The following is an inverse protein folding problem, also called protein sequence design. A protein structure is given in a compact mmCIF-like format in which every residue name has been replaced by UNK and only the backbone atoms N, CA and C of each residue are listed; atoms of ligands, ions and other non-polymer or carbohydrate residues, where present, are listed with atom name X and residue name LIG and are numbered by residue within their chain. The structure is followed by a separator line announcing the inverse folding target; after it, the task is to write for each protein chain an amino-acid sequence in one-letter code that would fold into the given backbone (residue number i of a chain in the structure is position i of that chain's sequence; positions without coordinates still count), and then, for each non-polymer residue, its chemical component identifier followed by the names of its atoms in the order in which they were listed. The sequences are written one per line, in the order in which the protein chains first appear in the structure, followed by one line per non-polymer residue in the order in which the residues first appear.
data_IF_769901065487
#
_entry.id   IF_769901065487
#
_cell.length_a   1.000
_cell.length_b   1.000
_cell.length_c   1.000
_cell.angle_alpha   90.00
_cell.angle_beta   90.00
_cell.angle_gamma   90.00
#
_symmetry.space_group_name_H-M   'P 1'
#
loop_
_entity.id
_entity.type
_entity.pdbx_description
1 polymer ?
#
# COMPACT_ATOMS: atom_id res chain seq x y z
N UNK A 1 9.62 18.81 -9.87
CA UNK A 1 8.07 18.60 -9.36
C UNK A 1 8.10 18.76 -7.58
N UNK A 2 7.57 19.81 -6.88
CA UNK A 2 7.91 19.68 -5.80
C UNK A 2 6.52 19.81 -4.57
N UNK A 3 5.71 19.43 -5.67
CA UNK A 3 4.40 19.07 -4.70
C UNK A 3 4.02 18.00 -4.35
N UNK A 4 4.21 16.69 -5.37
CA UNK A 4 3.71 15.08 -5.04
C UNK A 4 4.09 14.47 -4.15
N UNK A 5 5.18 14.40 -3.28
CA UNK A 5 5.25 13.78 -2.55
C UNK A 5 4.50 13.32 -1.81
N UNK A 6 4.80 12.00 -0.91
CA UNK A 6 3.53 11.40 -0.06
C UNK A 6 3.79 12.61 1.54
N UNK A 7 2.98 12.94 2.04
CA UNK A 7 3.12 13.71 3.29
C UNK A 7 3.81 12.52 4.16
N UNK A 8 4.45 11.62 4.07
CA UNK A 8 5.94 10.68 4.12
C UNK A 8 6.64 10.28 3.35
N UNK A 9 8.05 9.99 2.92
CA UNK A 9 8.99 9.62 2.18
C UNK A 9 8.71 8.18 1.68
N UNK A 10 8.53 8.54 -0.13
CA UNK A 10 8.41 7.52 -0.77
C UNK A 10 9.21 6.18 -0.10
N UNK A 11 10.27 6.06 0.10
CA UNK A 11 10.64 5.15 0.45
C UNK A 11 10.57 4.53 1.82
N UNK A 12 9.98 5.28 3.04
CA UNK A 12 8.86 5.00 3.88
C UNK A 12 7.86 4.12 3.57
N UNK A 13 7.17 4.27 2.47
CA UNK A 13 6.25 4.13 2.00
C UNK A 13 6.37 2.62 0.84
N UNK A 14 7.68 2.27 0.68
CA UNK A 14 8.07 1.23 0.35
C UNK A 14 8.15 -0.04 1.42
N UNK A 15 9.07 0.68 2.30
CA UNK A 15 8.87 0.00 3.41
C UNK A 15 8.13 -0.89 4.38
N UNK A 16 6.82 0.08 4.38
CA UNK A 16 5.59 0.11 5.12
C UNK A 16 5.50 -1.30 4.35
N UNK A 17 5.06 -1.20 2.71
CA UNK A 17 4.57 -2.55 2.29
C UNK A 17 5.15 -3.46 1.97
N UNK A 18 6.36 -3.61 1.91
CA UNK A 18 7.63 -4.63 2.20
C UNK A 18 7.74 -5.35 3.61
N UNK A 19 7.55 -4.73 4.53
CA UNK A 19 7.38 -4.96 6.22
C UNK A 19 5.94 -5.63 6.46
N UNK A 20 4.72 -5.20 5.73
CA UNK A 20 3.86 -5.67 5.86
C UNK A 20 3.95 -6.61 5.26
N UNK A 21 4.07 -7.06 4.09
CA UNK A 21 4.26 -8.13 3.62
C UNK A 21 4.85 -9.38 4.04
N UNK A 22 6.01 -9.34 4.51
CA UNK A 22 6.66 -10.07 5.51
C UNK A 22 5.78 -10.52 6.58
N UNK A 23 5.74 -9.02 7.51
CA UNK A 23 5.18 -9.92 9.03
C UNK A 23 3.55 -10.57 8.44
N UNK A 24 3.16 -10.30 7.53
CA UNK A 24 1.65 -11.08 7.52
C UNK A 24 1.94 -12.44 6.64
N UNK A 25 3.28 -12.73 5.93
CA UNK A 25 3.61 -13.85 5.56
C UNK A 25 4.21 -15.14 7.10
N UNK A 26 4.86 -14.27 7.55
CA UNK A 26 5.12 -14.77 9.06
C UNK A 26 4.14 -15.24 9.86
N UNK A 27 3.28 -14.11 10.06
CA UNK A 27 2.37 -14.31 10.46
C UNK A 27 1.11 -15.63 10.35
N UNK A 28 1.13 -15.93 9.01
CA UNK A 28 -0.10 -16.91 8.28
C UNK A 28 0.53 -17.81 8.81
N UNK A 29 2.23 -17.94 8.53
CA UNK A 29 2.94 -19.37 8.84
C UNK A 29 3.11 -19.92 10.21
N UNK A 30 3.39 -18.89 11.15
CA UNK A 30 3.34 -19.04 12.45
C UNK A 30 1.61 -19.69 13.15
N UNK A 31 0.38 -18.78 12.56
CA UNK A 31 -0.83 -19.65 12.50
C UNK A 31 -0.97 -20.89 12.63
N UNK A 32 -0.61 -21.37 10.73
CA UNK A 32 -0.25 -22.99 10.21
C UNK A 32 0.68 -23.49 11.43
N UNK A 33 1.17 -23.14 11.87
CA UNK A 33 2.83 -23.97 12.86
C UNK A 33 1.43 -24.17 14.49
N UNK A 34 0.84 -23.31 14.75
CA UNK A 34 0.02 -23.12 16.00
C UNK A 34 1.34 -22.41 16.98
N UNK A 35 2.12 -21.41 16.65
CA UNK A 35 2.69 -20.65 17.59
C UNK A 35 1.77 -19.69 18.14
N UNK A 36 2.10 -20.06 20.12
CA UNK A 36 1.37 -19.00 20.80
C UNK A 36 1.50 -17.67 20.30
N UNK A 37 2.09 -17.00 19.85
CA UNK A 37 2.48 -16.22 19.34
C UNK A 37 1.65 -15.19 17.83
N UNK A 38 1.19 -16.27 17.16
CA UNK A 38 0.70 -16.49 16.17
C UNK A 38 -0.76 -14.87 15.80
N UNK A 39 -1.48 -15.31 16.91
CA UNK A 39 -2.70 -14.36 16.70
C UNK A 39 -2.16 -13.12 17.11
N UNK A 40 -1.54 -12.63 17.41
CA UNK A 40 -0.80 -11.05 17.84
C UNK A 40 0.16 -10.82 16.52
N UNK A 41 0.72 -11.75 16.59
CA UNK A 41 1.68 -11.16 14.92
C UNK A 41 1.01 -10.74 13.92
N UNK A 42 0.03 -11.69 13.71
CA UNK A 42 -0.97 -11.39 12.65
C UNK A 42 -1.84 -9.82 13.03
N UNK A 43 -2.61 -10.21 13.92
CA UNK A 43 -2.92 -8.67 14.29
C UNK A 43 -2.07 -7.56 14.18
N UNK A 44 -1.21 -7.49 14.62
CA UNK A 44 -0.07 -6.29 14.13
C UNK A 44 -0.02 -6.30 12.68
N UNK A 45 0.77 -7.34 12.00
CA UNK A 45 0.07 -7.35 10.07
C UNK A 45 -0.83 -6.65 10.02
N UNK A 46 -2.06 -7.02 9.95
CA UNK A 46 -3.28 -6.45 9.62
C UNK A 46 -3.50 -5.15 9.99
N UNK A 47 -3.08 -4.50 11.44
CA UNK A 47 -2.71 -3.19 11.37
C UNK A 47 -1.93 -2.41 10.46
N UNK A 48 -0.79 -2.92 10.40
CA UNK A 48 0.08 -2.33 9.46
C UNK A 48 -0.24 -2.36 8.24
N UNK A 49 -0.81 -3.03 7.89
CA UNK A 49 -1.23 -3.08 6.39
C UNK A 49 -2.61 -2.09 6.26
N UNK A 50 -3.22 -1.79 7.22
CA UNK A 50 -4.22 -1.21 7.27
C UNK A 50 -4.07 0.08 7.32
N UNK A 51 -2.81 0.88 7.98
CA UNK A 51 -2.37 2.07 7.75
C UNK A 51 -1.63 2.21 6.64
N UNK A 52 -0.64 1.71 6.15
CA UNK A 52 -0.17 1.05 5.01
C UNK A 52 -1.30 1.50 3.63
N UNK A 53 -2.17 1.22 3.99
CA UNK A 53 -3.49 1.06 3.04
C UNK A 53 -4.28 2.66 2.98
N UNK A 54 -4.26 3.42 4.05
CA UNK A 54 -4.71 4.19 4.20
C UNK A 54 -3.98 5.53 3.40
N UNK A 55 -2.57 5.27 3.98
CA UNK A 55 -1.25 6.29 3.28
C UNK A 55 -1.94 6.23 1.87
N UNK A 56 -1.65 5.03 0.93
CA UNK A 56 -1.74 4.90 -0.04
C UNK A 56 -3.00 5.58 -0.82
N UNK A 57 -4.16 5.25 -0.45
CA UNK A 57 -5.67 6.03 -0.37
C UNK A 57 -5.21 6.76 -0.72
N UNK A 58 -4.77 7.82 0.74
CA UNK A 58 -4.94 8.90 0.92
C UNK A 58 -3.82 10.18 -0.07
N UNK A 59 -2.80 9.32 -1.04
CA UNK A 59 -1.95 9.23 -1.90
C UNK A 59 -2.55 9.83 -3.64
N UNK A 60 -3.54 8.53 -3.27
CA UNK A 60 -4.47 8.32 -4.76
C UNK A 60 -5.06 9.87 -4.53
N UNK A 61 -6.04 9.90 -3.29
CA UNK A 61 -7.43 11.05 -3.93
C UNK A 61 -7.08 12.21 -3.66
N UNK A 62 -5.55 12.71 -3.31
CA UNK A 62 -4.83 13.64 -2.89
C UNK A 62 -3.92 14.39 -4.83
N UNK A 63 -3.77 13.31 -5.23
CA UNK A 63 -3.18 13.73 -6.49
C UNK A 63 -3.46 13.33 -7.59
N UNK A 64 -3.46 14.16 -8.83
CA UNK A 64 -4.38 13.52 -10.21
C UNK A 64 -3.12 12.77 -10.81
N UNK A 65 -3.66 11.25 -11.14
CA UNK A 65 -3.49 10.39 -11.21
C UNK A 65 -3.82 9.47 -12.83
N UNK A 66 -3.08 9.16 -13.75
CA UNK A 66 -3.92 8.85 -14.54
C UNK A 66 -5.22 7.50 -14.33
N UNK A 67 -6.70 7.27 -14.92
CA UNK A 67 -7.54 6.47 -14.37
C UNK A 67 -7.62 6.35 -13.18
N UNK A 68 -7.95 7.17 -12.11
CA UNK A 68 -8.29 7.51 -10.42
C UNK A 68 -8.85 6.24 -10.26
N UNK A 69 -10.10 6.56 -10.49
CA UNK A 69 -11.64 5.60 -10.24
C UNK A 69 -11.13 4.14 -10.18
N UNK A 70 -10.15 3.69 -11.19
CA UNK A 70 -9.81 2.55 -11.52
C UNK A 70 -8.62 1.82 -10.03
N UNK A 71 -7.90 2.47 -10.32
CA UNK A 71 -7.09 2.31 -9.08
C UNK A 71 -7.74 2.25 -7.51
N UNK A 72 -8.25 3.23 -7.47
CA UNK A 72 -8.89 3.17 -6.24
C UNK A 72 -10.04 2.36 -5.67
N UNK A 73 -10.76 1.81 -7.09
CA UNK A 73 -11.57 0.58 -7.06
C UNK A 73 -10.46 -1.07 -7.03
N UNK A 74 -9.66 -1.06 -8.01
CA UNK A 74 -8.49 -2.19 -7.72
C UNK A 74 -7.92 -2.44 -5.88
N UNK A 75 -7.55 -0.87 -5.49
CA UNK A 75 -7.35 -1.05 -4.25
C UNK A 75 -8.30 -1.60 -3.09
N UNK A 76 -9.63 -1.39 -3.33
CA UNK A 76 -10.80 -2.48 -2.56
C UNK A 76 -11.03 -3.86 -2.74
N UNK A 77 -10.78 -4.05 -4.26
CA UNK A 77 -10.94 -5.20 -4.81
C UNK A 77 -9.68 -6.45 -3.94
N UNK A 78 -8.53 -5.83 -4.53
CA UNK A 78 -7.16 -6.58 -4.33
C UNK A 78 -6.05 -5.70 -3.08
N UNK A 79 -6.59 -5.26 -2.51
CA UNK A 79 -5.59 -4.35 -1.86
C UNK A 79 -3.66 -4.35 -1.40
N UNK A 80 -4.19 -5.62 -0.97
CA UNK A 80 -2.44 -6.43 -0.99
C UNK A 80 -0.80 -6.06 -2.53
N UNK A 81 -2.34 -6.38 -3.32
CA UNK A 81 -1.57 -6.53 -4.85
C UNK A 81 -1.92 -5.37 -5.74
N UNK A 82 -2.91 -4.17 -4.84
CA UNK A 82 -2.97 -2.70 -5.41
C UNK A 82 -1.99 -1.76 -4.98
N UNK A 83 -1.93 -2.14 -3.87
CA UNK A 83 -0.58 -1.10 -3.23
C UNK A 83 0.21 -1.60 -3.40
N UNK A 84 1.31 -2.33 -3.96
CA UNK A 84 2.29 -2.82 -4.42
C UNK A 84 2.36 -2.42 -6.39
N UNK A 85 1.31 -2.82 -6.86
CA UNK A 85 1.54 -2.46 -8.24
C UNK A 85 1.20 -1.05 -8.48
N UNK A 86 0.48 -0.08 -7.49
CA UNK A 86 0.62 1.23 -7.51
C UNK A 86 1.59 1.96 -7.23
N UNK A 87 2.47 1.72 -6.46
CA UNK A 87 4.03 2.28 -5.95
C UNK A 87 4.88 1.74 -7.12
N UNK A 88 4.76 0.64 -7.91
CA UNK A 88 5.48 0.35 -9.04
C UNK A 88 5.26 1.79 -10.05
N UNK A 89 3.93 1.67 -10.26
CA UNK A 89 3.66 2.49 -11.24
C UNK A 89 3.45 4.08 -10.98
N UNK A 90 3.66 4.31 -9.71
CA UNK A 90 2.93 5.77 -9.55
C UNK A 90 3.74 6.71 -10.12
N UNK A 91 4.72 6.69 -10.47
CA UNK A 91 5.50 7.80 -11.29
C UNK A 91 4.83 7.95 -12.54
N UNK A 92 4.47 7.10 -13.44
CA UNK A 92 3.90 6.95 -14.72
C UNK A 92 2.84 7.26 -14.34
N UNK A 93 1.76 6.76 -13.44
CA UNK A 93 0.40 7.34 -13.34
C UNK A 93 0.10 8.89 -12.51
N UNK A 94 1.17 9.44 -12.03
CA UNK A 94 1.02 11.21 -11.86
C UNK A 94 1.57 12.12 -13.22
N UNK A 95 2.40 11.21 -13.75
CA UNK A 95 2.63 11.73 -15.30
C UNK A 95 1.78 11.81 -16.29
N UNK A 96 1.10 10.91 -16.77
CA UNK A 96 -0.01 10.56 -17.31
C UNK A 96 -1.37 11.53 -16.71
N UNK A 97 -1.13 11.55 -15.41
CA UNK A 97 -2.34 12.36 -14.95
C UNK A 97 -2.51 13.63 -14.94
N UNK A 98 -1.35 14.39 -15.35
CA UNK A 98 -0.63 15.57 -15.37
C UNK A 98 -1.12 16.22 -16.98
N UNK A 99 -0.58 15.19 -17.91
CA UNK A 99 -0.78 15.54 -18.89
C UNK A 99 -2.36 14.82 -19.59
N UNK A 100 -2.46 14.15 -19.10
CA UNK A 100 -3.82 13.76 -19.83
C UNK A 100 -5.13 13.99 -18.60
N UNK A 101 -5.01 14.16 -17.42
CA UNK A 101 -6.51 14.32 -16.42
C UNK A 101 -6.48 15.65 -15.70
#
# INVERSE_FOLDING_TARGET
MKNQDFKIGIKTVWVLVIGNFILTLVGALAKIQHWEFSQILLSMGLMLFFSTWIIILSDMVKNKIYHKTFWILTLFIMPSISTIFYLIQRNKLLRLGQKFG
#
